data_IF_938281963531
#
_entry.id   IF_938281963531
#
_cell.length_a   1.000
_cell.length_b   1.000
_cell.length_c   1.000
_cell.angle_alpha   90.00
_cell.angle_beta   90.00
_cell.angle_gamma   90.00
#
_symmetry.space_group_name_H-M   'P 1'
#
loop_
_entity.id
_entity.type
_entity.pdbx_description
1 polymer ?
#
# COMPACT_ATOMS: atom_id res chain seq x y z
N UNK A 1 -29.23 17.21 -0.68
CA UNK A 1 -29.58 15.50 -0.32
C UNK A 1 -29.69 15.21 1.21
N UNK A 2 -29.39 15.19 1.99
CA UNK A 2 -28.67 15.35 3.49
C UNK A 2 -30.27 15.92 4.35
N UNK A 3 -30.12 17.37 3.95
CA UNK A 3 -31.29 17.88 4.37
C UNK A 3 -32.34 17.74 4.29
N UNK A 4 -32.78 17.23 3.09
CA UNK A 4 -34.45 17.07 2.29
C UNK A 4 -34.98 15.44 3.15
N UNK A 5 -33.79 14.85 3.07
CA UNK A 5 -34.14 13.44 4.08
C UNK A 5 -34.28 13.72 5.68
N UNK A 6 -33.58 14.59 5.80
CA UNK A 6 -33.23 15.19 7.51
C UNK A 6 -35.98 15.68 7.58
N UNK A 7 -36.03 16.69 6.58
CA UNK A 7 -37.18 16.99 6.76
C UNK A 7 -38.54 16.14 6.69
N UNK A 8 -38.19 15.14 5.48
CA UNK A 8 -39.14 14.18 5.46
C UNK A 8 -39.48 13.27 6.53
N UNK A 9 -37.98 13.14 7.40
CA UNK A 9 -38.03 12.08 8.60
C UNK A 9 -38.80 12.23 9.47
N UNK A 10 -38.94 14.09 10.02
CA UNK A 10 -39.70 14.34 10.82
C UNK A 10 -41.33 14.75 10.18
N UNK A 11 -41.78 15.23 8.92
CA UNK A 11 -42.99 15.10 8.46
C UNK A 11 -43.48 13.25 8.83
N UNK A 12 -42.51 12.06 8.29
CA UNK A 12 -42.72 11.04 8.48
C UNK A 12 -42.91 10.57 10.56
N UNK A 13 -41.98 10.69 10.74
CA UNK A 13 -41.87 10.26 12.48
C UNK A 13 -42.87 11.53 13.62
N UNK A 14 -42.91 12.60 12.72
CA UNK A 14 -43.42 13.25 14.10
C UNK A 14 -44.89 13.85 13.96
N UNK A 15 -45.47 13.60 12.29
CA UNK A 15 -46.54 14.90 11.67
C UNK A 15 -47.52 13.40 10.87
N UNK A 16 -47.08 12.57 10.73
CA UNK A 16 -48.00 11.35 10.30
C UNK A 16 -48.80 10.81 11.18
N UNK A 17 -49.85 10.64 11.19
CA UNK A 17 -50.79 10.00 12.33
C UNK A 17 -51.09 8.32 11.51
N UNK A 18 -50.60 7.68 12.39
CA UNK A 18 -50.77 5.96 11.55
C UNK A 18 -52.39 5.62 12.18
N UNK A 19 -52.90 5.80 10.56
CA UNK A 19 -54.49 5.51 10.22
C UNK A 19 -55.05 4.26 11.35
N UNK A 20 -54.37 2.95 11.72
CA UNK A 20 -54.98 1.53 12.52
C UNK A 20 -54.75 2.33 13.91
N UNK A 21 -53.71 2.96 14.46
CA UNK A 21 -53.68 2.91 15.78
C UNK A 21 -53.74 4.27 16.52
N UNK A 22 -54.34 5.46 15.42
CA UNK A 22 -54.48 7.16 16.05
C UNK A 22 -53.23 7.61 16.68
N UNK A 23 -52.16 7.03 16.07
CA UNK A 23 -51.08 7.79 16.68
C UNK A 23 -49.96 7.83 16.32
N UNK A 24 -49.09 9.00 16.08
CA UNK A 24 -47.92 9.48 15.56
C UNK A 24 -46.75 8.13 15.90
N UNK A 25 -45.65 7.95 14.92
CA UNK A 25 -44.03 6.80 14.99
C UNK A 25 -44.19 7.60 16.29
N UNK A 26 -43.75 8.95 16.98
CA UNK A 26 -42.83 9.45 17.75
C UNK A 26 -43.51 9.17 18.98
N UNK A 27 -44.91 9.26 19.18
CA UNK A 27 -45.87 9.03 20.07
C UNK A 27 -45.76 7.06 20.13
N UNK A 28 -45.71 6.95 19.43
CA UNK A 28 -45.61 5.01 19.80
C UNK A 28 -44.24 4.30 20.44
N UNK A 29 -43.02 5.45 20.19
CA UNK A 29 -42.18 5.34 20.24
C UNK A 29 -41.33 5.87 21.32
N UNK A 30 -42.28 7.10 22.27
CA UNK A 30 -41.93 7.24 23.48
C UNK A 30 -43.01 7.01 24.36
N UNK A 31 -44.07 6.26 24.54
CA UNK A 31 -44.92 5.14 25.14
C UNK A 31 -44.30 3.72 25.37
N UNK A 32 -43.46 3.16 24.30
CA UNK A 32 -43.74 2.20 24.05
C UNK A 32 -42.12 1.72 23.99
N UNK A 33 -40.98 2.11 23.80
CA UNK A 33 -39.88 1.85 23.24
C UNK A 33 -38.96 2.35 24.11
N UNK A 34 -39.09 3.69 24.08
CA UNK A 34 -38.43 4.37 25.66
C UNK A 34 -37.99 4.31 26.51
N UNK A 35 -39.03 3.74 27.29
CA UNK A 35 -38.85 2.85 28.53
C UNK A 35 -38.16 1.38 28.64
N UNK A 36 -38.19 0.84 27.54
CA UNK A 36 -37.73 -0.17 27.76
C UNK A 36 -36.48 -0.34 26.93
N UNK A 37 -35.83 1.00 26.60
CA UNK A 37 -34.09 1.36 25.99
C UNK A 37 -33.29 1.47 27.13
N UNK A 38 -32.05 0.82 26.92
CA UNK A 38 -30.78 0.77 27.83
C UNK A 38 -30.46 1.83 27.31
N UNK A 39 -29.54 2.67 28.63
CA UNK A 39 -28.70 4.03 28.29
C UNK A 39 -27.90 3.80 27.02
N UNK A 40 -27.64 4.70 26.69
CA UNK A 40 -27.16 5.06 25.39
C UNK A 40 -25.26 4.61 25.63
N UNK A 41 -24.74 3.60 24.82
CA UNK A 41 -23.27 3.18 25.31
C UNK A 41 -22.60 4.83 25.47
N UNK A 42 -22.06 5.00 26.61
CA UNK A 42 -20.70 6.22 26.36
C UNK A 42 -19.89 6.23 25.41
N UNK A 43 -19.47 4.82 24.57
CA UNK A 43 -18.75 4.52 22.96
C UNK A 43 -19.52 4.33 21.87
N UNK A 44 -19.34 5.45 21.02
CA UNK A 44 -20.04 5.19 20.12
C UNK A 44 -19.65 3.81 19.16
N UNK A 45 -20.76 3.21 18.50
CA UNK A 45 -20.03 1.64 17.62
C UNK A 45 -19.62 2.56 16.94
N UNK A 46 -18.66 1.64 16.39
CA UNK A 46 -16.92 1.09 15.48
C UNK A 46 -17.43 0.77 14.57
N UNK A 47 -17.35 1.00 13.11
CA UNK A 47 -17.84 0.18 12.18
C UNK A 47 -15.93 -0.81 12.03
N UNK A 48 -16.07 -2.15 12.10
CA UNK A 48 -14.60 -2.87 11.84
C UNK A 48 -14.66 -3.99 11.04
N UNK A 49 -13.94 -3.60 9.77
CA UNK A 49 -13.46 -4.90 8.94
C UNK A 49 -12.72 -6.24 9.60
N UNK A 50 -12.63 -7.01 9.41
CA UNK A 50 -12.35 -8.28 9.86
C UNK A 50 -11.34 -8.87 8.64
N UNK A 51 -9.77 -8.65 8.54
CA UNK A 51 -8.99 -9.71 7.39
C UNK A 51 -8.35 -10.51 7.73
N UNK A 52 -8.05 -11.34 7.22
CA UNK A 52 -7.41 -12.05 7.53
C UNK A 52 -5.28 -12.13 6.82
N UNK A 53 -4.37 -11.91 7.32
CA UNK A 53 -3.15 -11.74 6.79
C UNK A 53 -2.00 -12.35 7.30
N UNK A 54 -1.00 -11.99 6.68
CA UNK A 54 0.26 -12.70 7.47
C UNK A 54 1.39 -11.64 7.41
N UNK A 55 2.04 -11.59 8.78
CA UNK A 55 3.29 -10.72 8.55
C UNK A 55 4.29 -11.25 7.52
N UNK A 56 5.14 -10.00 7.17
CA UNK A 56 6.57 -10.38 5.95
C UNK A 56 7.45 -10.63 7.20
N UNK A 57 8.52 -11.12 6.04
CA UNK A 57 9.62 -11.59 6.76
C UNK A 57 10.31 -10.02 7.19
N UNK A 58 9.76 -8.77 6.57
CA UNK A 58 9.85 -7.40 7.47
C UNK A 58 8.73 -7.23 8.62
N UNK A 59 8.37 -8.17 9.43
CA UNK A 59 7.32 -8.29 9.97
C UNK A 59 6.62 -6.99 10.18
N UNK A 60 6.06 -6.75 8.88
CA UNK A 60 5.00 -6.14 8.31
C UNK A 60 3.86 -6.27 7.74
N UNK A 61 2.93 -5.94 8.29
CA UNK A 61 0.91 -6.55 7.90
C UNK A 61 0.82 -5.92 6.78
N UNK A 62 0.43 -5.95 5.48
CA UNK A 62 -0.10 -5.08 4.35
C UNK A 62 -1.62 -5.08 4.89
N UNK A 63 -1.88 -3.85 4.66
CA UNK A 63 -3.05 -3.26 4.89
C UNK A 63 -3.80 -2.73 3.84
N UNK A 64 -4.51 -2.54 2.88
CA UNK A 64 -5.17 -1.69 2.15
C UNK A 64 -3.10 -0.88 1.50
N UNK A 65 -2.58 -1.35 1.01
CA UNK A 65 -1.14 -1.05 0.23
C UNK A 65 -0.23 -0.15 1.27
N UNK A 66 -0.97 -0.69 2.86
CA UNK A 66 -0.07 -0.10 3.73
C UNK A 66 0.29 -0.57 4.54
N UNK A 67 1.87 -0.79 5.14
CA UNK A 67 2.35 -1.57 5.92
C UNK A 67 2.52 -0.97 7.32
N UNK A 68 2.34 -1.92 8.06
CA UNK A 68 2.43 -1.89 9.76
C UNK A 68 3.03 -2.63 10.37
N UNK A 69 4.01 -2.20 10.96
CA UNK A 69 4.55 -2.92 11.71
C UNK A 69 3.99 -4.00 12.88
N UNK A 70 4.30 -5.64 13.17
CA UNK A 70 3.99 -6.00 14.34
C UNK A 70 5.57 -6.66 15.37
N UNK A 71 5.00 -7.13 16.55
CA UNK A 71 6.56 -7.29 17.23
C UNK A 71 7.49 -8.51 16.12
N UNK A 72 8.73 -8.61 16.43
CA UNK A 72 9.49 -9.28 15.65
C UNK A 72 9.56 -10.81 15.09
N UNK A 73 9.15 -10.97 16.76
CA UNK A 73 8.51 -12.56 17.20
C UNK A 73 7.51 -13.35 16.27
N UNK A 74 6.29 -12.00 15.61
CA UNK A 74 5.47 -12.44 14.93
C UNK A 74 5.68 -12.32 13.41
N UNK A 75 7.27 -12.42 12.74
CA UNK A 75 7.14 -12.30 11.54
C UNK A 75 6.95 -13.65 10.55
N UNK A 76 6.57 -14.01 9.97
CA UNK A 76 5.68 -15.18 8.97
C UNK A 76 4.67 -15.71 9.79
N UNK A 77 4.23 -15.04 10.77
CA UNK A 77 2.34 -15.68 11.31
C UNK A 77 1.66 -15.14 10.85
N UNK A 78 0.40 -15.74 10.79
CA UNK A 78 -1.02 -15.60 10.24
C UNK A 78 -1.28 -14.23 11.72
N UNK A 79 -1.75 -13.13 11.27
CA UNK A 79 -2.48 -11.98 12.35
C UNK A 79 -4.24 -12.13 11.40
N UNK A 80 -4.80 -11.53 12.32
CA UNK A 80 -6.17 -11.30 12.35
C UNK A 80 -6.18 -9.24 12.18
N UNK A 81 -6.68 -8.92 11.32
CA UNK A 81 -6.53 -7.20 11.07
C UNK A 81 -7.73 -6.72 11.34
N UNK A 82 -7.79 -5.98 12.55
CA UNK A 82 -9.22 -5.46 12.59
C UNK A 82 -9.04 -3.84 12.33
N UNK A 83 -9.92 -3.24 11.39
CA UNK A 83 -9.95 -2.08 10.55
C UNK A 83 -10.93 -1.51 10.79
N UNK A 84 -10.71 -0.12 11.24
CA UNK A 84 -12.11 0.60 11.74
C UNK A 84 -11.40 1.71 10.72
N UNK A 85 -12.14 2.62 10.44
CA UNK A 85 -12.05 4.07 10.38
C UNK A 85 -10.70 4.95 10.32
N UNK A 86 -10.44 5.11 11.81
CA UNK A 86 -8.61 5.77 12.77
C UNK A 86 -8.00 4.75 12.90
N UNK A 87 -7.90 3.20 13.21
CA UNK A 87 -7.94 2.29 13.58
C UNK A 87 -7.23 1.51 13.00
N UNK A 88 -5.93 0.85 12.82
CA UNK A 88 -5.60 -0.78 12.55
C UNK A 88 -5.25 -0.85 14.24
N UNK A 89 -5.88 -2.53 14.34
CA UNK A 89 -5.52 -3.43 15.44
C UNK A 89 -5.12 -4.98 14.91
N UNK A 90 -4.43 -5.16 15.24
CA UNK A 90 -3.08 -6.65 14.70
C UNK A 90 -3.17 -7.55 15.66
N UNK A 91 -4.12 -8.77 15.63
CA UNK A 91 -4.27 -9.73 16.55
C UNK A 91 -3.55 -11.18 16.29
N UNK A 92 -3.15 -11.83 17.07
CA UNK A 92 -2.60 -13.35 16.97
C UNK A 92 -3.11 -14.05 17.89
N UNK A 93 -3.77 -15.20 17.46
CA UNK A 93 -4.59 -15.81 18.27
C UNK A 93 -5.85 -15.19 19.30
N UNK A 94 -6.36 -14.22 18.97
CA UNK A 94 -7.10 -13.67 19.97
C UNK A 94 -6.71 -12.62 20.71
N UNK A 95 -5.23 -12.78 20.67
CA UNK A 95 -4.60 -11.62 21.47
C UNK A 95 -4.45 -10.09 20.76
N UNK A 96 -4.24 -8.97 21.06
CA UNK A 96 -3.87 -8.07 20.29
C UNK A 96 -2.41 -7.83 20.26
N UNK A 97 -1.66 -7.90 19.33
CA UNK A 97 -0.42 -7.85 19.40
C UNK A 97 0.20 -6.10 19.20
N UNK A 98 -0.53 -5.21 18.06
CA UNK A 98 -0.35 -4.22 17.60
C UNK A 98 -1.24 -3.50 17.71
N UNK A 99 -1.35 -2.07 18.01
CA UNK A 99 -2.21 -1.24 17.21
C UNK A 99 -1.79 0.07 16.96
N UNK A 100 -2.03 0.62 15.46
CA UNK A 100 -1.57 1.67 14.58
C UNK A 100 -2.82 2.58 14.06
N UNK A 101 -2.47 3.83 14.05
CA UNK A 101 -3.07 5.19 13.50
C UNK A 101 -3.87 4.60 11.94
N UNK A 102 -4.74 4.11 11.17
CA UNK A 102 -4.63 3.96 9.92
C UNK A 102 -4.15 5.50 9.12
N UNK A 103 -3.15 5.41 8.03
CA UNK A 103 -2.78 5.78 7.06
C UNK A 103 -3.42 4.94 5.50
N UNK A 104 -3.74 6.11 4.88
CA UNK A 104 -4.10 5.76 3.34
C UNK A 104 -3.03 5.51 2.21
N UNK A 105 -3.58 3.96 1.74
CA UNK A 105 -2.88 2.97 0.44
C UNK A 105 -1.82 3.98 -0.31
N UNK A 106 -0.41 4.15 0.72
CA UNK A 106 0.67 5.05 -0.19
C UNK A 106 1.99 3.98 -0.15
N UNK A 107 1.73 2.93 -0.09
CA UNK A 107 3.34 2.08 0.03
C UNK A 107 4.11 2.45 0.89
N UNK A 108 3.50 3.53 2.03
CA UNK A 108 4.65 3.35 3.30
C UNK A 108 4.41 2.50 3.81
N UNK A 109 5.10 2.69 5.40
CA UNK A 109 5.44 1.92 6.17
C UNK A 109 5.17 2.51 7.92
N UNK A 110 4.12 2.35 8.45
CA UNK A 110 3.97 2.53 10.03
C UNK A 110 4.88 2.10 10.97
N UNK A 111 6.16 1.95 11.32
CA UNK A 111 6.65 0.75 12.15
C UNK A 111 6.64 1.98 14.06
N UNK A 112 6.72 0.84 14.42
CA UNK A 112 6.62 1.01 16.23
C UNK A 112 7.95 0.75 16.75
N UNK A 113 8.90 1.53 16.92
CA UNK A 113 10.27 1.15 17.44
C UNK A 113 10.21 0.12 18.24
N UNK A 114 9.18 -0.39 19.11
CA UNK A 114 9.45 -1.28 20.02
C UNK A 114 9.37 -2.61 19.59
N UNK A 115 8.75 -2.72 18.30
CA UNK A 115 8.54 -3.92 17.37
C UNK A 115 9.85 -4.15 17.16
N UNK A 116 11.01 -3.66 16.85
CA UNK A 116 12.55 -3.66 16.58
C UNK A 116 13.67 -3.93 17.64
N UNK A 117 13.27 -4.86 18.41
CA UNK A 117 14.15 -5.19 19.63
C UNK A 117 15.76 -5.31 19.12
N UNK A 118 16.99 -5.04 19.82
CA UNK A 118 18.05 -5.11 19.56
C UNK A 118 18.70 -6.48 18.74
N UNK A 119 17.75 -7.94 19.71
CA UNK A 119 18.12 -9.43 19.26
C UNK A 119 18.15 -9.61 17.20
N UNK A 120 16.91 -9.14 17.03
CA UNK A 120 16.44 -8.88 15.70
C UNK A 120 17.70 -8.58 14.49
N UNK A 121 19.06 -7.88 15.34
CA UNK A 121 20.47 -7.65 14.61
C UNK A 121 20.87 -8.38 13.80
N UNK A 122 21.18 -10.03 14.48
CA UNK A 122 21.43 -11.38 14.08
C UNK A 122 20.49 -11.82 12.49
N UNK A 123 19.24 -11.73 12.51
CA UNK A 123 18.53 -12.01 12.08
C UNK A 123 18.43 -11.24 9.98
N UNK A 124 18.35 -9.75 11.06
CA UNK A 124 18.89 -9.01 9.64
C UNK A 124 19.91 -9.11 8.52
N UNK A 125 20.96 -9.41 9.32
CA UNK A 125 22.63 -10.03 8.69
C UNK A 125 21.97 -10.86 7.88
N UNK A 126 21.99 -11.89 8.44
CA UNK A 126 21.42 -13.47 8.00
C UNK A 126 20.56 -13.14 6.50
N UNK A 127 19.36 -12.01 6.29
CA UNK A 127 18.43 -12.06 5.59
C UNK A 127 18.93 -11.49 4.46
N UNK A 128 20.04 -10.07 5.00
CA UNK A 128 20.50 -9.21 3.88
C UNK A 128 21.66 -10.30 2.73
N UNK A 129 22.54 -10.94 3.78
CA UNK A 129 23.14 -12.01 2.95
C UNK A 129 22.97 -12.63 2.30
N UNK A 130 21.41 -13.21 2.68
CA UNK A 130 20.76 -14.19 1.68
C UNK A 130 20.43 -13.59 0.38
N UNK A 131 19.64 -11.89 0.79
CA UNK A 131 19.25 -11.19 -0.71
C UNK A 131 20.35 -11.29 -1.38
N UNK A 132 21.39 -10.40 -1.27
CA UNK A 132 22.16 -10.53 -1.93
C UNK A 132 22.83 -11.13 -2.55
N UNK A 133 22.99 -12.61 -1.99
CA UNK A 133 23.11 -14.14 -3.21
C UNK A 133 22.31 -14.46 -3.81
N UNK A 134 20.80 -13.90 -3.98
CA UNK A 134 19.59 -14.58 -4.87
C UNK A 134 19.81 -13.62 -5.67
N UNK A 135 19.81 -12.33 -4.94
CA UNK A 135 20.11 -11.31 -6.71
C UNK A 135 21.31 -11.68 -7.28
N UNK A 136 22.71 -11.73 -6.71
CA UNK A 136 23.63 -11.58 -7.22
C UNK A 136 23.75 -12.78 -8.74
N UNK A 137 22.72 -13.93 -7.95
CA UNK A 137 22.84 -15.16 -8.67
C UNK A 137 21.68 -15.04 -10.41
N UNK A 138 20.94 -14.05 -10.22
CA UNK A 138 20.08 -13.37 -10.94
C UNK A 138 20.92 -12.46 -12.05
N UNK A 139 21.70 -11.52 -11.82
CA UNK A 139 22.33 -10.73 -12.55
C UNK A 139 23.11 -9.30 -11.36
N UNK A 140 24.05 -8.87 -12.13
CA UNK A 140 24.36 -7.66 -11.26
C UNK A 140 23.54 -6.46 -11.13
N UNK A 141 22.63 -6.00 -11.61
CA UNK A 141 22.13 -4.88 -12.02
C UNK A 141 20.77 -5.39 -10.95
N UNK A 142 20.68 -6.42 -10.58
CA UNK A 142 19.56 -7.29 -9.85
C UNK A 142 20.09 -6.69 -8.15
N UNK A 143 21.45 -7.04 -8.10
CA UNK A 143 22.13 -6.93 -7.13
C UNK A 143 22.51 -5.76 -6.67
N UNK A 144 23.06 -4.87 -7.52
CA UNK A 144 23.03 -3.26 -7.07
C UNK A 144 21.40 -2.50 -6.89
N UNK A 145 20.29 -3.10 -7.35
CA UNK A 145 19.05 -2.45 -7.52
C UNK A 145 18.88 -3.17 -5.42
N UNK A 146 18.68 -4.11 -5.49
CA UNK A 146 18.62 -4.75 -4.12
C UNK A 146 19.23 -3.79 -3.16
N UNK A 147 20.32 -3.95 -3.22
CA UNK A 147 21.58 -2.86 -2.29
C UNK A 147 20.85 -1.79 -1.85
N UNK A 148 20.89 -1.09 -3.59
CA UNK A 148 19.85 0.58 -3.06
C UNK A 148 18.53 0.60 -2.16
N UNK A 149 18.18 -0.21 -2.57
CA UNK A 149 16.69 -0.16 -1.75
C UNK A 149 16.86 -0.50 -0.48
N UNK A 150 17.41 -1.37 0.19
CA UNK A 150 17.72 -1.61 1.23
C UNK A 150 18.73 -0.37 2.36
N UNK A 151 19.41 0.13 1.46
CA UNK A 151 20.47 0.79 2.04
C UNK A 151 19.30 2.47 2.16
N UNK A 152 18.69 2.68 1.09
CA UNK A 152 17.69 3.51 1.43
C UNK A 152 16.91 4.35 2.14
N UNK A 153 16.85 3.04 3.01
CA UNK A 153 15.43 3.17 4.02
C UNK A 153 15.97 3.10 5.23
N UNK A 154 15.34 3.89 6.46
CA UNK A 154 15.84 4.18 7.78
C UNK A 154 16.49 2.67 8.30
N UNK A 155 15.47 1.56 7.79
CA UNK A 155 15.60 0.06 8.78
C UNK A 155 15.48 -0.67 6.86
N UNK A 156 16.59 -1.38 7.23
CA UNK A 156 16.56 -2.31 5.76
C UNK A 156 15.64 -3.56 5.58
N UNK A 157 15.24 -3.75 6.71
CA UNK A 157 14.18 -4.55 6.50
C UNK A 157 12.78 -4.34 5.96
N UNK A 158 12.48 -2.62 5.43
CA UNK A 158 11.24 -2.48 4.97
C UNK A 158 11.32 -2.54 3.12
N UNK A 159 12.72 -2.79 3.42
CA UNK A 159 13.35 -2.84 1.53
C UNK A 159 13.06 -4.67 1.45
N UNK A 160 13.22 -6.09 2.35
CA UNK A 160 13.19 -6.72 2.09
C UNK A 160 11.97 -6.93 1.20
N UNK A 161 11.04 -6.55 1.32
CA UNK A 161 9.57 -7.02 0.53
C UNK A 161 9.85 -6.87 -0.83
N UNK A 162 10.69 -5.66 -1.19
CA UNK A 162 10.76 -5.27 -2.28
C UNK A 162 11.51 -5.99 -3.18
N UNK A 163 12.87 -6.48 -2.68
CA UNK A 163 14.15 -6.96 -3.05
C UNK A 163 13.45 -8.33 -3.58
N UNK A 164 13.16 -8.90 -2.44
CA UNK A 164 12.19 -10.45 -2.38
C UNK A 164 11.30 -10.38 -3.40
N UNK A 165 10.58 -9.48 -3.74
CA UNK A 165 9.28 -9.26 -5.03
C UNK A 165 9.93 -8.71 -6.30
N UNK A 166 11.45 -8.33 -6.11
CA UNK A 166 12.31 -8.58 -7.56
C UNK A 166 13.02 -9.65 -8.11
N UNK A 167 13.53 -10.27 -6.96
CA UNK A 167 14.17 -11.65 -7.28
C UNK A 167 13.01 -12.87 -7.72
N UNK A 168 11.57 -12.85 -7.19
CA UNK A 168 10.59 -13.73 -7.79
C UNK A 168 10.10 -13.31 -9.09
N UNK A 169 10.62 -12.10 -9.85
CA UNK A 169 10.09 -11.75 -11.16
C UNK A 169 10.77 -12.63 -11.94
N UNK A 170 11.82 -13.57 -11.54
CA UNK A 170 12.42 -14.51 -12.74
C UNK A 170 11.29 -15.94 -12.56
N UNK A 171 10.09 -15.71 -11.68
CA UNK A 171 9.01 -16.78 -12.12
C UNK A 171 8.23 -16.78 -12.92
N UNK A 172 8.28 -15.43 -13.71
CA UNK A 172 7.20 -15.21 -14.94
C UNK A 172 8.24 -14.58 -15.96
N UNK A 173 9.22 -14.22 -15.63
CA UNK A 173 10.30 -14.25 -16.75
C UNK A 173 11.52 -13.97 -16.51
N UNK A 174 12.28 -14.40 -18.12
CA UNK A 174 14.26 -14.72 -18.13
C UNK A 174 14.64 -13.86 -17.24
N UNK A 175 15.75 -14.77 -16.56
CA UNK A 175 16.63 -13.73 -15.56
C UNK A 175 17.03 -12.42 -16.12
N UNK A 176 17.63 -12.77 -17.31
CA UNK A 176 18.50 -11.68 -18.50
C UNK A 176 17.36 -10.68 -18.82
N UNK A 177 16.29 -10.77 -18.96
CA UNK A 177 15.36 -9.96 -19.00
C UNK A 177 14.67 -8.97 -17.18
N UNK A 178 15.12 -9.64 -16.51
CA UNK A 178 15.30 -9.50 -14.89
C UNK A 178 16.28 -8.42 -14.69
N UNK A 179 16.92 -8.70 -14.72
CA UNK A 179 18.53 -8.55 -15.18
C UNK A 179 18.26 -6.93 -15.68
N UNK A 180 18.46 -6.72 -16.82
CA UNK A 180 18.49 -5.91 -17.89
C UNK A 180 17.31 -4.81 -17.23
N UNK A 181 15.93 -5.16 -16.73
CA UNK A 181 14.54 -4.38 -16.71
C UNK A 181 15.75 -3.67 -14.59
N UNK A 182 16.49 -4.16 -14.08
CA UNK A 182 16.84 -3.47 -13.12
C UNK A 182 17.77 -2.80 -13.79
N UNK A 183 18.93 -2.86 -14.32
CA UNK A 183 19.72 -1.66 -14.98
C UNK A 183 19.03 -0.77 -15.43
N UNK A 184 17.63 -0.46 -16.14
CA UNK A 184 17.08 0.19 -16.66
C UNK A 184 16.49 1.11 -15.45
N UNK A 185 15.72 0.35 -14.61
CA UNK A 185 15.20 0.89 -12.91
C UNK A 185 16.12 1.94 -12.66
N UNK A 186 17.35 1.62 -12.71
CA UNK A 186 18.49 2.25 -11.61
C UNK A 186 19.28 3.56 -12.56
N UNK A 187 19.12 3.50 -14.44
CA UNK A 187 19.36 5.12 -15.02
C UNK A 187 18.50 5.38 -14.85
N UNK A 188 17.13 5.43 -14.75
CA UNK A 188 16.35 6.50 -14.51
C UNK A 188 15.77 6.76 -12.89
N UNK A 189 16.87 6.07 -11.89
CA UNK A 189 16.16 6.71 -10.34
C UNK A 189 15.32 5.60 -9.69
N UNK A 190 14.74 4.47 -10.19
CA UNK A 190 13.37 4.01 -9.74
C UNK A 190 14.18 2.86 -8.80
N UNK A 191 13.24 2.97 -7.75
CA UNK A 191 13.70 2.00 -6.21
C UNK A 191 12.70 1.04 -5.76
N UNK A 192 11.59 0.76 -6.98
CA UNK A 192 10.62 0.09 -6.34
C UNK A 192 10.68 -1.13 -7.32
N UNK A 193 9.85 -2.21 -6.32
CA UNK A 193 9.22 -3.33 -7.45
C UNK A 193 8.59 -3.05 -8.36
N UNK A 194 7.45 -2.08 -8.53
CA UNK A 194 6.43 -1.88 -9.15
C UNK A 194 7.05 -0.86 -10.54
N UNK A 195 8.39 -0.05 -10.43
CA UNK A 195 8.85 0.51 -11.65
C UNK A 195 9.49 -1.02 -11.98
N UNK A 196 10.22 -1.79 -11.90
CA UNK A 196 10.91 -2.79 -12.55
C UNK A 196 9.70 -3.98 -13.16
N UNK A 197 8.19 -3.89 -11.98
CA UNK A 197 7.36 -4.43 -13.00
C UNK A 197 6.76 -4.04 -14.45
N UNK A 198 6.46 -2.71 -14.21
CA UNK A 198 6.03 -1.72 -15.33
C UNK A 198 7.36 -1.44 -16.40
N UNK A 199 8.41 -2.12 -16.07
CA UNK A 199 9.38 -1.84 -16.95
C UNK A 199 9.56 -2.81 -18.01
N UNK A 200 9.08 -4.23 -17.46
CA UNK A 200 8.58 -6.15 -17.94
C UNK A 200 8.14 -5.97 -18.62
N UNK A 201 6.35 -5.22 -17.91
CA UNK A 201 5.33 -5.47 -18.72
C UNK A 201 5.32 -4.14 -19.96
N UNK A 202 5.96 -3.57 -20.44
CA UNK A 202 6.16 -2.62 -21.38
C UNK A 202 7.18 -3.10 -21.79
N UNK A 203 8.02 -3.84 -21.85
CA UNK A 203 8.85 -4.06 -22.50
C UNK A 203 10.50 -3.52 -22.94
N UNK A 204 10.22 -2.45 -21.60
CA UNK A 204 10.98 -1.30 -21.78
C UNK A 204 13.01 -1.73 -21.19
N UNK A 205 13.02 -2.67 -20.90
CA UNK A 205 14.15 -3.85 -21.28
C UNK A 205 14.85 -3.98 -21.43
N UNK A 206 14.25 -4.63 -22.81
CA UNK A 206 14.68 -4.22 -24.37
C UNK A 206 15.61 -3.04 -24.63
N UNK A 207 16.71 -3.30 -25.37
CA UNK A 207 17.10 -2.32 -25.82
C UNK A 207 16.15 -1.78 -26.99
N UNK A 208 15.82 -0.55 -27.19
CA UNK A 208 15.21 -0.03 -28.38
C UNK A 208 15.91 0.07 -29.85
N UNK A 209 15.41 -1.14 -30.45
CA UNK A 209 16.12 -1.00 -31.96
C UNK A 209 16.43 0.38 -32.30
N UNK A 210 17.58 1.08 -32.54
CA UNK A 210 17.98 2.17 -31.89
C UNK A 210 17.16 3.01 -33.26
N UNK A 211 15.94 3.17 -33.31
CA UNK A 211 16.09 5.08 -33.83
C UNK A 211 17.28 5.25 -33.62
N UNK A 212 18.28 5.03 -34.89
CA UNK A 212 18.81 6.16 -35.25
C UNK A 212 18.61 7.31 -35.80
N UNK A 213 18.08 7.62 -34.56
CA UNK A 213 17.78 9.31 -34.46
C UNK A 213 19.41 10.06 -35.11
N UNK A 214 19.38 9.73 -36.27
CA UNK A 214 20.08 10.74 -37.80
C UNK A 214 19.46 11.93 -36.98
N UNK A 215 19.91 12.62 -36.53
CA UNK A 215 19.23 14.45 -36.49
C UNK A 215 18.60 14.86 -37.91
N UNK A 216 17.11 14.88 -38.33
CA UNK A 216 16.55 15.13 -38.77
C UNK A 216 17.37 16.15 -39.80
N UNK A 217 17.73 16.02 -41.55
CA UNK A 217 18.50 16.44 -41.69
C UNK A 217 17.97 17.97 -41.74
N UNK A 218 18.07 19.33 -41.37
CA UNK A 218 17.33 20.50 -41.46
C UNK A 218 16.53 20.52 -42.72
N UNK A 219 15.01 20.14 -42.85
CA UNK A 219 14.07 20.67 -44.23
C UNK A 219 14.68 21.55 -44.59
N UNK A 220 15.52 21.37 -45.82
CA UNK A 220 15.37 23.28 -46.34
C UNK A 220 14.50 23.28 -47.76
N UNK A 221 13.46 24.07 -46.73
CA UNK A 221 12.41 24.39 -47.91
C UNK A 221 12.50 25.95 -48.49
N UNK A 222 12.45 26.05 -49.51
CA UNK A 222 12.16 27.67 -49.84
C UNK A 222 11.71 28.76 -49.24
N UNK A 223 10.75 28.34 -48.27
CA UNK A 223 9.71 29.19 -47.67
C UNK A 223 10.10 29.03 -45.85
N UNK A 224 11.67 28.45 -45.16
CA UNK A 224 12.08 28.58 -44.23
C UNK A 224 13.27 29.82 -44.16
N UNK A 225 13.47 31.23 -43.77
CA UNK A 225 13.86 31.86 -44.02
C UNK A 225 14.79 32.32 -42.63
N UNK A 226 16.22 31.88 -43.10
CA UNK A 226 17.40 32.01 -41.75
C UNK A 226 17.15 33.42 -41.18
N UNK A 227 18.33 32.95 -40.14
CA UNK A 227 18.32 33.90 -39.17
C UNK A 227 18.69 35.65 -39.51
N UNK A 228 19.49 35.59 -40.67
CA UNK A 228 20.13 36.68 -41.58
C UNK A 228 18.54 37.31 -42.15
N UNK A 229 17.63 37.63 -42.23
CA UNK A 229 16.54 37.22 -42.93
C UNK A 229 15.48 38.86 -41.37
N UNK A 230 16.12 39.13 -40.47
CA UNK A 230 15.62 39.69 -39.36
C UNK A 230 17.11 40.39 -38.63
N UNK A 231 17.59 41.28 -39.87
CA UNK A 231 18.00 42.34 -39.64
C UNK A 231 17.84 43.64 -40.33
#
# INVERSE_FOLDING_TARGET
MNAAIAELLADLNDRRVLRRVGRTRRQLFEELDYPALRPLPVERYVFAEWKIRRAGLDYHVDIDKHYYSVPYRFAREQVEARITANTIEIFHKGERIAAHRRSSGNGKHTTTPEHMPSSHRRFADWTIERISREASAIGSDVALLCERILADRPHPEQGYRACLGIIRLVKAFERERVNAACGRALEIGARTYGSVRSILDNHLDRPSASSGASSPEPINHSNIRGPRYYH
#
